data_IF_637671272553
#
_entry.id   IF_637671272553
#
_cell.length_a   1.000
_cell.length_b   1.000
_cell.length_c   1.000
_cell.angle_alpha   90.00
_cell.angle_beta   90.00
_cell.angle_gamma   90.00
#
_symmetry.space_group_name_H-M   'P 1'
#
loop_
_entity.id
_entity.type
_entity.pdbx_description
1 polymer ?
#
# COMPACT_ATOMS: atom_id res chain seq x y z
N UNK A 1 -9.32 -3.70 2.73
CA UNK A 1 -8.81 -4.16 1.56
C UNK A 1 -9.55 -2.70 0.92
N UNK A 2 -8.27 -1.47 0.73
CA UNK A 2 -8.89 -0.10 0.38
C UNK A 2 -9.34 -0.05 -0.75
N UNK A 3 -10.03 -0.87 -2.18
CA UNK A 3 -10.88 -1.11 -3.19
C UNK A 3 -11.65 -1.75 -2.96
N UNK A 4 -12.93 -1.03 -3.13
CA UNK A 4 -14.23 -1.93 -3.18
C UNK A 4 -14.39 -1.65 -4.51
N UNK A 5 -15.40 -2.85 -4.99
CA UNK A 5 -16.12 -2.84 -6.10
C UNK A 5 -17.39 -2.29 -6.22
N UNK A 6 -17.56 -0.95 -6.00
CA UNK A 6 -19.29 -0.24 -5.80
C UNK A 6 -19.39 -0.15 -7.03
N UNK A 7 -21.07 -0.81 -7.81
CA UNK A 7 -21.38 -1.08 -8.21
C UNK A 7 -20.87 -1.68 -9.64
N UNK A 8 -19.54 -2.49 -9.42
CA UNK A 8 -18.84 -2.79 -10.19
C UNK A 8 -17.49 -2.02 -11.27
N UNK A 9 -17.56 -1.07 -10.29
CA UNK A 9 -16.27 0.23 -10.73
C UNK A 9 -14.90 0.07 -9.95
N UNK A 10 -14.08 0.41 -9.97
CA UNK A 10 -12.87 0.41 -9.35
C UNK A 10 -12.72 2.04 -8.63
N UNK A 11 -12.66 1.61 -7.61
CA UNK A 11 -12.13 3.50 -6.73
C UNK A 11 -11.58 2.75 -5.34
N UNK A 12 -11.52 4.42 -4.35
CA UNK A 12 -11.09 4.28 -3.40
C UNK A 12 -12.46 4.46 -2.68
N UNK A 13 -12.60 3.67 -1.19
CA UNK A 13 -13.41 3.66 -0.26
C UNK A 13 -12.96 4.31 1.07
N UNK A 14 -13.04 5.74 1.43
CA UNK A 14 -13.07 6.54 2.23
C UNK A 14 -13.80 5.62 3.71
N UNK A 15 -12.93 6.44 4.92
CA UNK A 15 -13.52 6.05 6.38
C UNK A 15 -14.48 5.78 6.71
N UNK A 16 -15.36 7.07 5.83
CA UNK A 16 -16.64 7.93 6.03
C UNK A 16 -17.86 7.25 5.11
N UNK A 17 -17.16 5.96 4.47
CA UNK A 17 -17.98 5.23 3.55
C UNK A 17 -18.25 6.42 2.31
N UNK A 18 -17.40 6.99 2.04
CA UNK A 18 -17.36 7.65 0.53
C UNK A 18 -16.96 7.28 -0.58
N UNK A 19 -17.00 6.79 -1.46
CA UNK A 19 -16.65 6.54 -2.66
C UNK A 19 -15.60 7.37 -3.64
N UNK A 20 -14.44 7.15 -4.08
CA UNK A 20 -13.82 7.77 -4.99
C UNK A 20 -13.59 7.13 -6.46
N UNK A 21 -14.36 6.69 -7.33
CA UNK A 21 -14.05 5.97 -8.76
C UNK A 21 -12.20 6.37 -9.04
N UNK A 22 -12.16 5.65 -9.82
CA UNK A 22 -10.75 5.69 -10.59
C UNK A 22 -11.12 6.67 -11.75
N UNK A 23 -9.90 7.21 -12.34
CA UNK A 23 -10.29 8.17 -13.13
C UNK A 23 -10.89 8.01 -15.14
N UNK A 24 -11.04 6.85 -14.89
CA UNK A 24 -11.43 6.16 -15.87
C UNK A 24 -13.40 6.69 -15.51
N UNK A 25 -13.59 6.77 -14.95
CA UNK A 25 -14.75 7.38 -14.86
C UNK A 25 -15.27 8.67 -15.41
N UNK A 26 -16.10 8.75 -16.77
CA UNK A 26 -16.36 10.15 -17.66
C UNK A 26 -16.77 10.84 -16.77
N UNK A 27 -17.56 11.05 -15.41
CA UNK A 27 -18.06 11.75 -14.80
C UNK A 27 -17.27 12.48 -13.80
N UNK A 28 -15.96 12.21 -13.45
CA UNK A 28 -14.97 12.81 -12.95
C UNK A 28 -14.42 13.98 -14.20
N UNK A 29 -14.55 13.91 -14.93
CA UNK A 29 -14.28 15.05 -15.99
C UNK A 29 -14.76 16.38 -15.73
N UNK A 30 -15.81 16.22 -15.48
CA UNK A 30 -16.91 17.10 -15.56
C UNK A 30 -16.83 18.37 -14.33
N UNK A 31 -15.69 18.05 -13.54
CA UNK A 31 -15.47 18.34 -12.12
C UNK A 31 -15.04 20.01 -12.24
N UNK A 32 -15.21 21.22 -11.78
CA UNK A 32 -14.76 22.05 -10.97
C UNK A 32 -12.84 22.25 -11.23
N UNK A 33 -12.18 22.87 -11.67
CA UNK A 33 -11.01 22.70 -11.85
C UNK A 33 -9.99 22.99 -10.29
N UNK A 34 -10.81 23.71 -9.27
CA UNK A 34 -10.62 23.60 -8.13
C UNK A 34 -10.68 22.23 -7.21
N UNK A 35 -11.18 21.53 -7.45
CA UNK A 35 -11.99 20.09 -7.01
C UNK A 35 -10.50 19.23 -7.64
N UNK A 36 -10.40 19.60 -8.81
CA UNK A 36 -9.04 18.67 -9.62
C UNK A 36 -7.94 18.85 -8.96
N UNK A 37 -7.72 19.86 -8.30
CA UNK A 37 -6.09 19.78 -7.66
C UNK A 37 -6.79 19.00 -5.79
N UNK A 38 -7.66 19.31 -5.41
CA UNK A 38 -7.60 18.59 -4.05
C UNK A 38 -7.94 17.30 -4.32
N UNK A 39 -8.51 16.49 -5.18
CA UNK A 39 -8.69 15.07 -5.50
C UNK A 39 -7.14 14.06 -5.90
N UNK A 40 -6.37 15.49 -6.78
CA UNK A 40 -4.90 14.67 -7.58
C UNK A 40 -4.60 13.53 -6.91
N UNK A 41 -4.14 14.18 -5.52
CA UNK A 41 -3.68 13.21 -4.28
C UNK A 41 -4.47 11.45 -3.78
N UNK A 42 -5.24 11.53 -4.38
CA UNK A 42 -6.03 10.84 -4.35
C UNK A 42 -5.94 9.91 -5.34
N UNK A 43 -5.89 10.34 -6.79
CA UNK A 43 -5.72 9.55 -7.65
C UNK A 43 -4.15 8.90 -7.81
N UNK A 44 -3.48 10.11 -6.95
CA UNK A 44 -1.96 9.61 -7.08
C UNK A 44 -2.01 8.61 -6.60
N UNK A 45 -2.59 8.35 -5.07
CA UNK A 45 -2.69 7.18 -3.88
C UNK A 45 -3.29 5.90 -4.81
N UNK A 46 -4.37 5.90 -5.86
CA UNK A 46 -4.97 4.95 -6.28
C UNK A 46 -3.75 4.10 -7.29
N UNK A 47 -3.48 5.17 -8.27
CA UNK A 47 -2.49 4.77 -9.19
C UNK A 47 -1.05 4.14 -8.33
N UNK A 48 -0.62 4.45 -7.90
CA UNK A 48 0.98 4.36 -7.08
C UNK A 48 0.64 3.11 -5.94
N UNK A 49 -0.48 3.17 -5.30
CA UNK A 49 -0.88 1.98 -4.00
C UNK A 49 -1.66 0.92 -4.54
N UNK A 50 -2.81 1.64 -4.54
CA UNK A 50 -4.16 0.63 -4.81
C UNK A 50 -3.81 0.00 -5.99
N UNK A 51 -3.75 0.25 -7.41
CA UNK A 51 -3.58 -0.23 -8.72
C UNK A 51 -2.49 -1.64 -8.26
N UNK A 52 -1.08 -1.36 -7.87
CA UNK A 52 -0.06 -2.24 -7.90
C UNK A 52 -0.52 -3.37 -6.74
N UNK A 53 -1.43 -2.60 -5.87
CA UNK A 53 -2.07 -4.18 -4.94
C UNK A 53 -2.84 -5.05 -5.67
N UNK A 54 -3.96 -4.47 -6.35
CA UNK A 54 -4.73 -5.39 -7.36
C UNK A 54 -4.11 -6.24 -8.07
N UNK A 55 -2.85 -6.00 -8.90
CA UNK A 55 -2.09 -6.45 -10.11
C UNK A 55 -1.35 -7.59 -9.76
N UNK A 56 -0.75 -7.01 -8.14
CA UNK A 56 -0.05 -8.00 -7.21
C UNK A 56 -1.33 -8.85 -6.75
N UNK A 57 -2.23 -9.32 -6.85
CA UNK A 57 -3.11 -10.07 -6.31
C UNK A 57 -2.96 -10.40 -5.05
N UNK A 58 -2.50 -8.64 -3.88
CA UNK A 58 -2.00 -9.20 -2.50
C UNK A 58 -3.31 -9.24 -1.64
N UNK A 59 -2.91 -10.53 -0.78
CA UNK A 59 -3.78 -11.05 0.10
C UNK A 59 -3.75 -9.73 1.51
N UNK A 60 -4.85 -10.23 2.48
CA UNK A 60 -4.92 -9.29 3.57
C UNK A 60 -3.87 -9.76 4.27
N UNK A 61 -2.82 -10.26 4.83
CA UNK A 61 -2.20 -10.88 5.47
C UNK A 61 -0.76 -10.25 5.18
N UNK A 62 -0.40 -9.71 3.76
CA UNK A 62 0.87 -9.45 2.68
C UNK A 62 0.40 -8.07 3.14
N UNK A 63 -0.96 -7.35 2.78
CA UNK A 63 -1.20 -6.20 3.44
C UNK A 63 -1.14 -5.68 4.62
N UNK A 64 -1.19 -6.49 5.82
CA UNK A 64 -1.25 -6.49 7.04
C UNK A 64 0.06 -6.15 7.32
N UNK A 65 1.20 -6.91 6.64
CA UNK A 65 2.66 -7.29 7.14
C UNK A 65 3.55 -6.02 6.82
N UNK A 66 3.13 -5.64 5.46
CA UNK A 66 3.08 -4.49 4.56
C UNK A 66 3.25 -2.73 5.56
N UNK A 67 2.20 -2.86 5.73
CA UNK A 67 1.56 -2.21 6.34
C UNK A 67 2.46 -2.02 8.39
N UNK A 68 2.50 -3.14 8.98
CA UNK A 68 3.23 -3.02 9.65
C UNK A 68 4.67 -2.43 9.88
N UNK A 69 5.00 -3.24 8.37
CA UNK A 69 6.62 -2.69 8.35
C UNK A 69 6.38 -0.92 7.28
N UNK A 70 5.54 -0.30 7.27
CA UNK A 70 5.53 1.04 7.09
C UNK A 70 5.56 1.56 8.31
N UNK A 71 4.64 1.49 9.52
CA UNK A 71 4.77 1.50 10.78
C UNK A 71 5.98 1.92 11.62
N UNK A 72 6.75 1.16 10.97
CA UNK A 72 8.17 0.58 11.65
C UNK A 72 9.21 1.80 10.77
N UNK A 73 8.82 2.24 10.03
CA UNK A 73 9.97 3.41 9.54
C UNK A 73 10.62 3.67 10.35
N UNK A 74 11.99 3.98 10.13
CA UNK A 74 13.01 5.19 10.99
C UNK A 74 12.83 6.11 10.96
N UNK A 75 12.08 6.97 12.13
CA UNK A 75 12.29 8.50 11.96
C UNK A 75 13.71 9.12 12.56
N UNK A 76 13.79 9.91 11.78
CA UNK A 76 14.70 10.94 12.60
C UNK A 76 14.59 11.29 14.06
N UNK A 77 15.80 11.49 14.25
CA UNK A 77 15.38 12.27 16.04
C UNK A 77 15.63 11.05 16.86
N UNK A 78 15.30 9.72 17.01
CA UNK A 78 14.88 8.41 17.79
C UNK A 78 16.19 8.26 18.46
N UNK A 79 16.12 7.80 19.94
CA UNK A 79 16.91 7.53 20.90
C UNK A 79 17.84 6.64 20.61
N UNK A 80 18.76 6.25 20.86
CA UNK A 80 19.30 4.56 19.75
C UNK A 80 19.18 3.57 20.22
N UNK A 81 18.38 3.41 21.78
CA UNK A 81 17.43 2.52 22.48
C UNK A 81 15.90 1.97 21.24
N UNK A 82 15.31 3.49 20.36
CA UNK A 82 14.32 3.96 20.02
C UNK A 82 14.57 3.44 19.03
N UNK A 83 15.46 3.64 18.42
CA UNK A 83 16.03 3.19 16.91
C UNK A 83 16.02 1.35 16.98
N UNK A 84 16.90 1.26 17.87
CA UNK A 84 17.40 -0.20 18.18
C UNK A 84 15.54 -1.37 18.16
N UNK A 85 15.02 -0.59 18.54
CA UNK A 85 13.41 -1.39 19.17
C UNK A 85 12.83 -1.39 17.56
N UNK A 86 12.21 -0.18 16.93
CA UNK A 86 11.92 0.14 15.82
C UNK A 86 12.79 -0.56 14.45
N UNK A 87 14.11 -0.56 14.20
CA UNK A 87 14.06 -1.38 13.57
C UNK A 87 14.29 -3.20 13.55
N UNK A 88 14.21 -3.74 15.03
CA UNK A 88 14.05 -5.29 15.42
C UNK A 88 12.59 -5.62 14.88
N UNK A 89 11.43 -4.26 15.95
CA UNK A 89 10.19 -4.84 15.26
C UNK A 89 10.30 -4.96 13.37
N UNK A 90 10.81 -4.17 13.00
CA UNK A 90 10.60 -4.09 11.15
C UNK A 90 11.02 -5.34 10.58
N UNK A 91 12.14 -5.64 11.11
CA UNK A 91 12.92 -6.51 10.96
C UNK A 91 12.15 -8.13 10.88
N UNK A 92 11.49 -8.06 12.30
CA UNK A 92 10.58 -9.12 12.65
C UNK A 92 9.41 -9.52 11.97
N UNK A 93 8.75 -8.54 11.01
CA UNK A 93 7.77 -8.12 9.69
C UNK A 93 8.53 -8.52 8.65
N UNK A 94 9.47 -8.38 8.58
CA UNK A 94 10.13 -8.42 6.87
C UNK A 94 10.24 -9.66 6.94
N UNK A 95 10.62 -10.47 7.91
CA UNK A 95 11.02 -11.84 7.78
C UNK A 95 9.51 -12.67 8.09
N UNK A 96 8.24 -12.18 8.59
CA UNK A 96 7.39 -12.73 8.89
C UNK A 96 6.55 -12.58 7.28
N UNK A 97 6.76 -11.32 6.64
CA UNK A 97 6.39 -11.66 5.15
C UNK A 97 6.99 -12.34 4.11
N UNK A 98 8.53 -12.85 4.69
CA UNK A 98 9.06 -13.76 3.49
C UNK A 98 8.44 -15.60 4.02
N UNK A 99 8.11 -15.41 5.49
CA UNK A 99 7.81 -16.95 5.85
C UNK A 99 6.30 -17.40 4.75
N UNK A 100 6.01 -15.81 4.96
CA UNK A 100 4.28 -15.94 4.46
C UNK A 100 4.19 -16.24 2.99
N UNK A 101 5.01 -15.76 2.32
CA UNK A 101 5.72 -15.99 0.48
C UNK A 101 5.44 -17.41 0.43
N UNK A 102 6.78 -17.77 1.46
CA UNK A 102 7.30 -19.20 1.24
C UNK A 102 6.02 -20.32 1.26
N UNK A 103 5.14 -20.02 2.03
CA UNK A 103 3.68 -20.66 2.34
C UNK A 103 3.37 -21.29 1.41
N UNK A 104 3.52 -20.13 0.52
CA UNK A 104 2.29 -19.56 -1.01
C UNK A 104 3.36 -20.38 -2.15
N UNK A 105 4.52 -19.97 -2.07
CA UNK A 105 5.33 -20.33 -3.41
C UNK A 105 6.40 -21.10 -3.14
N UNK A 106 6.87 -22.48 -3.32
CA UNK A 106 7.39 -23.17 -3.36
C UNK A 106 9.08 -22.85 -3.61
N UNK A 107 8.84 -22.07 -5.37
CA UNK A 107 10.08 -21.88 -5.54
C UNK A 107 10.74 -20.88 -4.87
N UNK A 108 12.06 -20.77 -4.79
CA UNK A 108 12.70 -20.04 -4.27
C UNK A 108 12.94 -18.61 -4.76
N UNK A 109 13.17 -18.70 -6.45
CA UNK A 109 13.09 -17.75 -7.03
C UNK A 109 12.11 -16.72 -7.28
N UNK A 110 10.77 -17.44 -7.46
CA UNK A 110 9.07 -16.52 -7.33
C UNK A 110 9.21 -15.73 -5.86
N UNK A 111 9.33 -16.49 -4.74
CA UNK A 111 9.31 -16.19 -3.72
C UNK A 111 10.54 -14.70 -3.34
N UNK A 112 11.44 -14.80 -4.16
CA UNK A 112 12.51 -14.09 -4.06
C UNK A 112 11.80 -12.44 -5.14
N UNK A 113 10.85 -12.95 -6.39
CA UNK A 113 10.61 -11.88 -7.04
C UNK A 113 9.13 -11.40 -6.16
N UNK A 114 8.49 -12.03 -5.57
CA UNK A 114 7.48 -11.56 -4.99
C UNK A 114 7.88 -10.80 -3.88
N UNK A 115 8.68 -10.95 -3.03
CA UNK A 115 9.05 -10.76 -2.30
C UNK A 115 9.36 -8.47 -2.55
N UNK A 116 10.07 -8.86 -3.49
CA UNK A 116 10.70 -7.66 -4.36
C UNK A 116 10.23 -6.36 -4.44
N UNK A 117 8.87 -7.44 -5.18
CA UNK A 117 7.59 -6.29 -5.54
C UNK A 117 6.62 -5.56 -4.55
N UNK A 118 6.59 -6.36 -3.74
CA UNK A 118 6.16 -6.20 -2.19
C UNK A 118 6.94 -5.41 -1.71
N UNK A 119 8.31 -5.04 -1.58
CA UNK A 119 8.89 -4.18 -0.61
C UNK A 119 9.04 -2.71 -1.63
N UNK A 120 9.08 -2.91 -2.95
CA UNK A 120 9.37 -1.93 -3.75
C UNK A 120 7.54 -1.03 -3.82
N UNK A 121 6.16 -1.44 -3.27
CA UNK A 121 5.29 -1.07 -2.71
C UNK A 121 5.20 0.21 -1.61
N UNK A 122 6.39 -0.34 -1.11
CA UNK A 122 6.39 0.42 0.29
C UNK A 122 7.10 1.66 0.41
N UNK A 123 7.79 1.82 -0.84
CA UNK A 123 8.10 3.00 -1.60
C UNK A 123 6.82 4.10 -2.20
N UNK A 124 5.72 3.52 -2.47
CA UNK A 124 4.31 4.02 -2.49
C UNK A 124 4.04 4.82 -1.23
N UNK A 125 4.01 4.06 -0.21
CA UNK A 125 3.42 4.16 1.14
C UNK A 125 4.46 5.05 1.85
N UNK A 126 5.59 5.04 1.82
CA UNK A 126 6.14 6.14 2.58
C UNK A 126 6.16 7.95 1.80
N UNK A 127 5.68 7.91 0.85
CA UNK A 127 5.24 9.11 -0.08
C UNK A 127 3.88 9.48 0.43
N UNK A 128 2.62 8.67 0.72
CA UNK A 128 1.10 8.50 1.29
C UNK A 128 1.38 9.17 2.66
N UNK A 129 2.06 9.04 3.31
CA UNK A 129 1.77 9.44 4.82
C UNK A 129 2.97 11.05 5.27
N UNK A 130 3.07 11.44 4.22
CA UNK A 130 3.61 12.75 4.01
C UNK A 130 3.00 13.76 3.45
#
# INVERSE_FOLDING_TARGET
MLCYKSYGKLGICLTNGAYHPYIEDARFLEREESLNVHFSHIEDLFVKIVKQMLELEMDFTEFLLIKAIVVFHEEPELSQIAFKIIFMARNRYIKELYKHIKTKEKDASKSLERMSKLLMLLAGFSVSFI
#
